data_IF_115532716477
#
_entry.id   IF_115532716477
#
_cell.length_a   1.000
_cell.length_b   1.000
_cell.length_c   1.000
_cell.angle_alpha   90.00
_cell.angle_beta   90.00
_cell.angle_gamma   90.00
#
_symmetry.space_group_name_H-M   'P 1'
#
loop_
_entity.id
_entity.type
_entity.pdbx_description
1 polymer ?
#
# COMPACT_ATOMS: atom_id res chain seq x y z
N UNK A 1 -6.74 23.12 -4.76
CA UNK A 1 -5.73 22.48 -4.77
C UNK A 1 -5.46 20.63 -5.46
N UNK A 2 -4.84 20.43 -6.04
CA UNK A 2 -4.68 18.85 -6.62
C UNK A 2 -3.77 18.23 -5.93
N UNK A 3 -4.63 17.05 -5.79
CA UNK A 3 -4.35 15.95 -4.75
C UNK A 3 -3.72 14.39 -5.57
N UNK A 4 -2.81 14.38 -5.00
CA UNK A 4 -2.05 12.70 -5.38
C UNK A 4 -2.94 11.47 -5.45
N UNK A 5 -3.30 10.92 -5.76
CA UNK A 5 -3.48 9.68 -5.74
C UNK A 5 -2.67 8.29 -6.31
N UNK A 6 -2.91 7.42 -5.45
CA UNK A 6 -2.21 6.50 -5.79
C UNK A 6 -2.82 5.14 -6.22
N UNK A 7 -3.00 4.55 -6.69
CA UNK A 7 -3.80 3.08 -7.35
C UNK A 7 -3.16 2.42 -7.12
N UNK A 8 -3.43 1.38 -5.96
CA UNK A 8 -2.85 0.31 -5.75
C UNK A 8 -1.68 0.34 -4.49
N UNK A 9 -2.18 -0.16 -3.46
CA UNK A 9 -0.73 -0.78 -1.82
C UNK A 9 -0.21 -1.85 -2.22
N UNK A 10 0.02 -2.32 -3.59
CA UNK A 10 1.46 -2.84 -4.07
C UNK A 10 3.19 -2.36 -3.16
N UNK A 11 3.96 -3.35 -3.71
CA UNK A 11 5.40 -2.46 -3.34
C UNK A 11 5.62 -1.50 -4.41
N UNK A 12 5.32 -0.79 -5.42
CA UNK A 12 5.54 -0.10 -5.90
C UNK A 12 4.56 1.40 -5.84
N UNK A 13 3.30 1.10 -5.37
CA UNK A 13 2.42 2.04 -4.05
C UNK A 13 2.77 2.55 -2.86
N UNK A 14 3.65 1.64 -2.46
CA UNK A 14 3.78 1.71 -0.97
C UNK A 14 5.45 2.30 -1.22
N UNK A 15 5.84 2.33 -1.94
CA UNK A 15 7.29 3.38 -2.38
C UNK A 15 6.87 4.92 -2.81
N UNK A 16 5.75 4.69 -4.00
CA UNK A 16 5.25 6.25 -4.24
C UNK A 16 4.58 6.86 -3.24
N UNK A 17 4.07 6.22 -2.32
CA UNK A 17 3.62 6.89 -1.07
C UNK A 17 4.68 7.47 -0.15
N UNK A 18 5.09 6.64 -0.20
CA UNK A 18 6.31 6.64 1.04
C UNK A 18 7.84 7.82 0.94
N UNK A 19 7.63 8.26 -0.90
CA UNK A 19 8.76 8.93 -1.47
C UNK A 19 7.79 10.40 -1.16
N UNK A 20 6.60 10.25 -1.52
CA UNK A 20 5.27 11.69 -1.35
C UNK A 20 5.52 12.37 -0.26
N UNK A 21 5.35 11.14 0.68
CA UNK A 21 5.18 11.53 2.66
C UNK A 21 6.69 12.07 3.32
N UNK A 22 7.32 11.48 2.41
CA UNK A 22 9.47 11.96 2.77
C UNK A 22 8.98 13.74 2.45
N UNK A 23 8.49 13.98 1.17
CA UNK A 23 8.69 15.46 0.75
C UNK A 23 7.18 16.61 1.24
N UNK A 24 6.37 15.71 2.28
CA UNK A 24 5.44 16.75 3.02
C UNK A 24 3.93 16.85 1.98
N UNK A 25 3.89 15.58 0.87
CA UNK A 25 2.99 15.26 0.47
C UNK A 25 1.92 14.46 1.30
N UNK A 26 0.55 14.91 1.46
CA UNK A 26 -0.49 13.94 1.95
C UNK A 26 -1.08 13.28 0.62
N UNK A 27 -0.76 11.83 0.15
CA UNK A 27 -1.37 11.82 -1.20
C UNK A 27 -2.84 10.23 -0.57
N UNK A 28 -3.32 10.09 -1.35
CA UNK A 28 -4.74 9.35 -1.16
C UNK A 28 -4.10 8.35 -1.45
N UNK A 29 -4.42 6.84 -1.06
CA UNK A 29 -3.46 5.30 -1.42
C UNK A 29 -5.16 4.88 -1.34
N UNK A 30 -5.49 4.29 -2.73
CA UNK A 30 -6.43 3.03 -2.77
C UNK A 30 -5.80 1.85 -3.21
N UNK A 31 -6.46 0.95 -2.64
CA UNK A 31 -6.15 -0.89 -2.96
C UNK A 31 -7.64 -1.42 -2.74
N UNK A 32 -8.22 -2.35 -3.54
CA UNK A 32 -8.59 -3.16 -3.41
C UNK A 32 -8.99 -4.60 -2.25
N UNK A 33 -7.34 -4.70 -1.97
CA UNK A 33 -7.46 -5.69 -0.63
C UNK A 33 -7.27 -4.96 0.45
N UNK A 34 -7.62 -5.77 1.67
CA UNK A 34 -8.08 -5.27 2.85
C UNK A 34 -6.95 -4.71 3.59
N UNK A 35 -5.62 -5.18 2.95
CA UNK A 35 -4.34 -4.63 3.55
C UNK A 35 -3.27 -4.45 2.17
N UNK A 36 -2.35 -3.26 2.61
CA UNK A 36 -1.17 -3.49 1.84
C UNK A 36 -0.53 -4.21 1.46
N UNK A 37 0.57 -4.47 0.52
CA UNK A 37 1.86 -5.27 0.13
C UNK A 37 1.37 -5.92 -1.21
N UNK A 38 0.09 -5.74 -2.09
CA UNK A 38 -0.40 -6.21 -3.45
C UNK A 38 -0.29 -7.67 -4.03
N UNK A 39 -0.03 -8.59 -4.76
CA UNK A 39 -0.01 -9.61 -5.09
C UNK A 39 1.18 -10.73 -4.45
N UNK A 40 2.32 -9.99 -4.43
CA UNK A 40 3.47 -10.57 -4.29
C UNK A 40 3.63 -10.34 -2.69
N UNK A 41 3.64 -9.35 -2.09
CA UNK A 41 3.61 -9.64 -0.71
C UNK A 41 2.45 -9.45 0.09
N UNK A 42 1.54 -10.45 -0.36
CA UNK A 42 0.22 -10.42 0.35
C UNK A 42 0.17 -10.52 1.91
N UNK A 43 -0.50 -9.79 2.16
CA UNK A 43 -0.34 -10.06 3.77
C UNK A 43 -1.30 -11.23 4.61
N UNK A 44 -1.23 -12.34 5.25
CA UNK A 44 -2.25 -13.26 6.03
C UNK A 44 -3.01 -12.70 6.57
N UNK A 45 -4.10 -13.13 6.67
CA UNK A 45 -5.51 -12.83 7.21
C UNK A 45 -5.13 -12.84 8.96
N UNK A 46 -5.90 -11.99 9.73
CA UNK A 46 -5.69 -11.81 10.91
C UNK A 46 -5.81 -12.89 11.59
N UNK A 47 -5.02 -13.46 12.52
CA UNK A 47 -4.70 -14.81 13.67
C UNK A 47 -3.87 -15.51 12.85
N UNK A 48 -3.55 -15.39 11.19
CA UNK A 48 -2.47 -15.89 11.13
C UNK A 48 -1.11 -16.24 11.29
N UNK A 49 -0.47 -17.34 11.90
CA UNK A 49 0.75 -17.72 12.52
C UNK A 49 2.17 -17.88 11.97
N UNK A 50 1.90 -17.97 10.89
CA UNK A 50 3.15 -18.66 9.94
C UNK A 50 4.15 -16.95 9.83
N UNK A 51 5.81 -17.35 9.83
CA UNK A 51 6.34 -16.65 10.01
C UNK A 51 6.24 -15.84 8.49
N UNK A 52 7.47 -14.80 8.38
CA UNK A 52 7.61 -14.30 6.98
C UNK A 52 8.45 -14.86 5.98
N UNK A 53 9.59 -15.29 6.53
CA UNK A 53 10.16 -16.55 5.98
C UNK A 53 9.77 -17.78 4.90
N UNK A 54 8.67 -18.23 6.27
CA UNK A 54 7.88 -19.54 5.54
C UNK A 54 6.51 -19.17 4.97
N UNK A 55 6.08 -17.59 4.51
CA UNK A 55 5.07 -17.04 3.63
C UNK A 55 5.93 -16.74 2.51
N UNK A 56 7.09 -15.80 2.19
CA UNK A 56 7.85 -15.23 1.47
C UNK A 56 8.99 -15.71 0.89
N UNK A 57 9.68 -17.01 1.73
CA UNK A 57 11.01 -17.70 1.27
C UNK A 57 11.98 -16.56 0.99
N UNK A 58 12.99 -16.65 0.73
CA UNK A 58 14.16 -15.91 0.30
C UNK A 58 13.85 -14.55 0.39
N UNK A 59 12.54 -14.43 0.07
CA UNK A 59 11.87 -12.29 -0.47
C UNK A 59 11.33 -11.93 1.14
N UNK A 60 11.35 -12.45 2.32
CA UNK A 60 10.87 -12.07 3.27
C UNK A 60 11.27 -10.83 3.71
N UNK A 61 12.67 -10.68 3.69
CA UNK A 61 13.27 -9.30 3.99
C UNK A 61 12.52 -8.38 2.94
N UNK A 62 12.35 -8.14 2.08
CA UNK A 62 11.82 -7.31 0.86
C UNK A 62 10.02 -6.82 1.24
N UNK A 63 9.39 -8.11 1.45
CA UNK A 63 8.25 -7.91 2.14
C UNK A 63 8.10 -7.26 3.71
N UNK A 64 9.05 -7.56 4.30
CA UNK A 64 9.20 -6.91 5.51
C UNK A 64 9.57 -5.51 5.38
N UNK A 65 10.22 -4.94 4.69
CA UNK A 65 10.86 -3.55 4.22
C UNK A 65 9.49 -2.45 3.52
N UNK A 66 8.46 -3.68 2.83
CA UNK A 66 7.15 -2.95 2.30
C UNK A 66 6.42 -2.67 3.10
N UNK A 67 5.79 -4.08 4.58
CA UNK A 67 5.17 -3.84 5.51
C UNK A 67 5.42 -2.63 6.34
N UNK A 68 6.50 -2.73 6.68
CA UNK A 68 7.45 -1.73 7.92
C UNK A 68 7.36 0.19 7.13
N UNK A 69 7.72 -0.02 5.91
CA UNK A 69 7.51 1.00 4.83
C UNK A 69 5.90 2.08 4.59
N UNK A 70 4.89 1.06 4.72
CA UNK A 70 3.57 1.71 4.99
C UNK A 70 3.01 1.84 6.18
N UNK A 71 3.32 0.79 6.71
CA UNK A 71 3.18 0.93 8.26
C UNK A 71 3.79 2.32 9.07
N UNK A 72 4.78 2.97 8.30
CA UNK A 72 5.61 3.96 9.40
C UNK A 72 5.22 5.34 8.83
N UNK A 73 4.04 5.22 7.46
CA UNK A 73 3.73 6.39 6.86
C UNK A 73 2.05 6.40 7.03
N UNK A 74 1.20 5.80 7.91
CA UNK A 74 -0.17 5.25 7.96
C UNK A 74 -0.72 6.50 8.34
N UNK A 75 -0.14 7.61 9.11
CA UNK A 75 -0.23 8.81 9.73
C UNK A 75 -0.25 10.22 8.87
N UNK A 76 0.59 9.99 7.78
CA UNK A 76 0.84 11.06 6.57
C UNK A 76 0.52 10.38 5.70
N UNK A 77 -0.57 9.71 5.49
CA UNK A 77 -1.33 9.44 4.09
C UNK A 77 -3.25 9.39 4.57
N UNK A 78 -3.99 9.22 3.71
CA UNK A 78 -5.31 8.85 3.72
C UNK A 78 -5.23 7.31 3.20
N UNK A 79 -5.05 6.20 3.34
CA UNK A 79 -5.10 5.28 3.33
C UNK A 79 -6.85 4.55 3.01
N UNK A 80 -6.74 4.07 2.21
CA UNK A 80 -8.64 3.63 1.82
C UNK A 80 -8.08 2.20 1.50
N UNK A 81 -8.35 1.15 1.90
CA UNK A 81 -8.54 -0.05 1.78
C UNK A 81 -9.69 -0.90 0.99
N UNK A 82 -9.84 -1.89 0.45
CA UNK A 82 -11.42 -2.33 0.20
C UNK A 82 -11.91 -1.01 -0.66
N UNK A 83 -11.14 -0.41 -1.62
CA UNK A 83 -11.59 0.20 -2.50
C UNK A 83 -11.17 0.00 -3.99
N UNK A 84 -11.68 -0.42 -4.57
CA UNK A 84 -11.54 -0.31 -5.97
C UNK A 84 -11.46 0.92 -7.14
N UNK A 85 -10.78 1.29 -7.25
CA UNK A 85 -10.87 2.23 -8.51
C UNK A 85 -11.08 1.22 -9.85
N UNK A 86 -12.03 1.38 -10.78
CA UNK A 86 -12.53 0.81 -12.04
C UNK A 86 -12.37 1.77 -13.29
N UNK A 87 -12.88 2.88 -13.19
CA UNK A 87 -12.23 3.86 -14.24
C UNK A 87 -11.85 5.26 -13.49
N UNK A 88 -11.10 5.54 -14.31
CA UNK A 88 -10.76 7.20 -13.80
C UNK A 88 -11.06 7.87 -15.82
N UNK A 89 -11.95 9.11 -15.56
CA UNK A 89 -12.30 10.31 -16.05
C UNK A 89 -12.12 11.58 -15.76
N UNK A 90 -12.04 12.38 -16.25
CA UNK A 90 -11.68 13.91 -16.32
C UNK A 90 -10.92 14.18 -14.69
N UNK A 91 -10.99 15.01 -13.59
CA UNK A 91 -10.73 14.97 -12.52
C UNK A 91 -11.60 14.16 -11.35
N UNK A 92 -11.98 12.51 -12.02
CA UNK A 92 -12.53 12.05 -11.07
C UNK A 92 -11.80 10.94 -11.36
N UNK A 93 -12.22 9.63 -10.08
CA UNK A 93 -11.77 8.10 -10.27
C UNK A 93 -13.46 7.64 -9.77
N UNK A 94 -13.86 6.74 -10.51
CA UNK A 94 -14.82 5.67 -9.68
C UNK A 94 -14.37 4.71 -9.47
#
# INVERSE_FOLDING_TARGET
MRRAVIVGAGPAGVRAAQTLAAHGVRPVVVDEAPRWGGQIYRQPPPGFTRAKETLYGFEAARADAVHSAMAGILDKIDYRPDTLVWSAEGSQLD
#
